data_IF_265165484748
#
_entry.id   IF_265165484748
#
_cell.length_a   1.000
_cell.length_b   1.000
_cell.length_c   1.000
_cell.angle_alpha   90.00
_cell.angle_beta   90.00
_cell.angle_gamma   90.00
#
_symmetry.space_group_name_H-M   'P 1'
#
loop_
_entity.id
_entity.type
_entity.pdbx_description
1 polymer ?
#
# COMPACT_ATOMS: atom_id res chain seq x y z
N UNK A 1 20.40 6.55 -6.11
CA UNK A 1 19.03 5.77 -5.07
C UNK A 1 17.92 5.81 -6.24
N UNK A 2 17.79 4.35 -6.23
CA UNK A 2 16.55 4.00 -6.57
C UNK A 2 15.55 2.96 -5.57
N UNK A 3 14.58 2.64 -5.23
CA UNK A 3 13.82 1.45 -4.48
C UNK A 3 13.29 1.03 -5.13
N UNK A 4 13.37 -0.13 -5.48
CA UNK A 4 12.76 -1.43 -5.85
C UNK A 4 12.11 -2.41 -4.75
N UNK A 5 10.46 -2.44 -5.39
CA UNK A 5 9.95 -3.73 -4.79
C UNK A 5 9.45 -4.56 -5.98
N UNK A 6 9.28 -5.47 -5.46
CA UNK A 6 9.53 -6.98 -6.04
C UNK A 6 7.89 -7.46 -4.77
N UNK A 7 7.23 -8.19 -5.69
CA UNK A 7 5.98 -8.75 -5.49
C UNK A 7 6.87 -10.69 -5.36
N UNK A 8 7.24 -11.38 -4.80
CA UNK A 8 8.04 -12.58 -4.18
C UNK A 8 7.24 -13.52 -3.90
N UNK A 9 7.05 -14.98 -5.23
CA UNK A 9 6.75 -16.10 -4.98
C UNK A 9 7.69 -17.18 -4.71
N UNK A 10 7.08 -18.19 -5.33
CA UNK A 10 7.85 -19.24 -5.28
C UNK A 10 9.85 -19.39 -6.21
N UNK A 11 9.01 -18.96 -7.56
CA UNK A 11 9.90 -18.64 -8.31
C UNK A 11 10.27 -17.41 -8.14
N UNK A 12 11.96 -16.77 -8.38
CA UNK A 12 12.48 -15.68 -8.40
C UNK A 12 13.01 -14.72 -9.76
N UNK A 13 12.59 -16.03 -11.21
CA UNK A 13 13.30 -15.78 -12.75
C UNK A 13 12.72 -14.09 -12.87
N UNK A 14 11.58 -13.75 -12.23
CA UNK A 14 11.12 -12.52 -12.81
C UNK A 14 12.17 -11.25 -12.28
N UNK A 15 12.25 -11.80 -10.92
CA UNK A 15 12.78 -10.86 -10.22
C UNK A 15 14.63 -10.70 -10.94
N UNK A 16 15.30 -12.17 -10.94
CA UNK A 16 16.52 -11.78 -11.16
C UNK A 16 16.85 -11.29 -13.01
N UNK A 17 15.67 -11.67 -13.77
CA UNK A 17 15.39 -11.13 -15.01
C UNK A 17 15.60 -9.57 -14.70
N UNK A 18 15.22 -8.97 -13.47
CA UNK A 18 15.38 -7.32 -13.84
C UNK A 18 16.56 -6.75 -13.10
N UNK A 19 16.55 -7.73 -11.86
CA UNK A 19 18.40 -7.36 -11.46
C UNK A 19 19.22 -7.37 -12.38
N UNK A 20 19.37 -8.01 -13.48
CA UNK A 20 20.13 -7.95 -14.55
C UNK A 20 20.25 -6.96 -15.73
N UNK A 21 18.71 -6.25 -15.86
CA UNK A 21 18.47 -5.49 -16.79
C UNK A 21 18.77 -3.99 -16.22
N UNK A 22 18.82 -3.50 -14.61
CA UNK A 22 18.59 -2.53 -13.85
C UNK A 22 19.87 -2.09 -13.76
N UNK A 23 20.45 -0.67 -13.64
CA UNK A 23 21.92 -0.25 -13.30
C UNK A 23 21.81 0.12 -11.76
N UNK A 24 21.95 -1.05 -11.47
CA UNK A 24 22.14 -1.22 -9.68
C UNK A 24 23.21 -0.25 -9.13
N UNK A 25 23.17 -0.24 -8.17
CA UNK A 25 24.37 0.99 -7.16
C UNK A 25 24.12 0.32 -5.89
N UNK A 26 25.34 -0.08 -5.00
CA UNK A 26 24.80 0.09 -3.51
C UNK A 26 24.25 0.77 -2.82
N UNK A 27 24.05 2.16 -3.06
CA UNK A 27 23.08 2.63 -2.66
C UNK A 27 21.32 2.37 -2.71
N UNK A 28 20.82 1.80 -3.65
CA UNK A 28 19.69 1.31 -4.13
C UNK A 28 18.87 0.13 -3.05
N UNK A 29 17.74 0.24 -2.72
CA UNK A 29 17.02 -0.19 -1.99
C UNK A 29 16.41 -1.44 -2.80
N UNK A 30 16.29 -2.89 -2.15
CA UNK A 30 15.27 -3.76 -2.95
C UNK A 30 14.77 -4.24 -1.77
N UNK A 31 13.57 -4.00 -2.14
CA UNK A 31 11.98 -4.53 -1.11
C UNK A 31 11.34 -5.54 -1.39
N UNK A 32 11.34 -6.73 -0.90
CA UNK A 32 10.32 -7.98 -1.49
C UNK A 32 9.13 -8.09 -0.40
N UNK A 33 8.14 -8.23 -1.03
CA UNK A 33 6.91 -8.38 -0.58
C UNK A 33 6.30 -9.84 -0.48
N UNK A 34 6.81 -10.62 0.08
CA UNK A 34 5.72 -12.27 0.16
C UNK A 34 4.68 -12.45 1.12
N UNK A 35 3.43 -13.70 0.33
CA UNK A 35 2.89 -13.97 1.23
C UNK A 35 3.18 -14.22 2.54
N UNK A 36 2.38 -14.01 3.72
CA UNK A 36 2.39 -15.09 5.26
C UNK A 36 1.48 -16.29 4.82
N UNK A 37 1.94 -16.85 5.77
CA UNK A 37 3.41 -17.63 6.77
C UNK A 37 4.17 -18.04 5.57
N UNK A 38 5.36 -17.99 5.40
CA UNK A 38 6.69 -17.64 4.97
C UNK A 38 6.96 -19.10 4.47
N UNK A 39 6.44 -19.47 3.31
CA UNK A 39 6.90 -21.29 2.99
C UNK A 39 8.41 -21.30 2.48
N UNK A 40 8.82 -22.34 2.74
CA UNK A 40 10.31 -22.76 2.46
C UNK A 40 10.87 -22.54 0.84
N UNK A 41 10.09 -22.46 0.09
CA UNK A 41 10.43 -21.57 -1.77
C UNK A 41 10.48 -20.58 -1.77
N UNK A 42 9.74 -20.04 -0.60
CA UNK A 42 10.18 -18.37 -1.22
C UNK A 42 11.54 -18.20 -0.12
N UNK A 43 11.60 -18.68 0.62
CA UNK A 43 13.12 -18.87 1.73
C UNK A 43 14.54 -19.27 0.45
N UNK A 44 13.89 -20.27 -0.33
CA UNK A 44 15.16 -20.42 -1.62
C UNK A 44 15.15 -20.05 -2.81
N UNK A 45 13.92 -19.18 -3.11
CA UNK A 45 13.92 -18.05 -3.82
C UNK A 45 14.48 -16.45 -3.65
N UNK A 46 14.62 -16.37 -2.48
CA UNK A 46 15.20 -15.23 -1.87
C UNK A 46 16.76 -15.04 -1.43
N UNK A 47 17.46 -16.62 -1.43
CA UNK A 47 18.36 -16.83 -1.53
C UNK A 47 19.03 -16.76 -1.99
N UNK A 48 18.72 -17.87 -3.29
CA UNK A 48 18.94 -17.39 -5.08
C UNK A 48 19.36 -16.00 -5.14
N UNK A 49 17.92 -14.90 -4.82
CA UNK A 49 18.32 -13.80 -5.39
C UNK A 49 19.64 -12.87 -4.13
N UNK A 50 19.51 -13.16 -2.97
CA UNK A 50 20.57 -12.74 -2.61
C UNK A 50 21.70 -13.37 -2.66
N UNK A 51 22.40 -14.17 -3.49
CA UNK A 51 23.34 -14.99 -3.68
C UNK A 51 23.78 -14.74 -5.30
N UNK A 52 22.68 -13.97 -5.92
CA UNK A 52 22.63 -12.67 -7.22
C UNK A 52 23.00 -11.95 -6.88
N UNK A 53 22.74 -10.82 -5.94
CA UNK A 53 23.35 -9.99 -5.86
C UNK A 53 24.66 -9.58 -5.25
N UNK A 54 24.96 -10.66 -4.12
CA UNK A 54 26.34 -10.73 -3.44
C UNK A 54 27.46 -11.01 -4.60
N UNK A 55 27.15 -11.49 -5.78
CA UNK A 55 28.25 -11.31 -6.77
C UNK A 55 28.31 -10.60 -7.48
N UNK A 56 27.00 -9.60 -8.28
CA UNK A 56 26.89 -8.65 -9.27
C UNK A 56 26.97 -7.47 -8.44
N UNK A 57 26.71 -7.20 -7.57
CA UNK A 57 26.37 -5.47 -7.01
C UNK A 57 25.96 -5.85 -5.12
N UNK A 58 26.85 -5.73 -4.55
CA UNK A 58 26.37 -5.92 -2.65
C UNK A 58 25.36 -5.24 -1.99
N UNK A 59 24.18 -5.30 -2.56
CA UNK A 59 23.16 -4.94 -1.76
C UNK A 59 21.93 -6.00 -1.47
N UNK A 60 21.47 -5.54 -0.26
CA UNK A 60 20.38 -6.33 0.80
C UNK A 60 19.66 -6.33 0.37
N UNK A 61 18.61 -7.06 -0.02
CA UNK A 61 17.62 -7.68 0.26
C UNK A 61 16.50 -7.31 1.13
N UNK A 62 15.52 -6.59 1.71
CA UNK A 62 14.58 -6.49 2.60
C UNK A 62 13.46 -7.28 2.14
N UNK A 63 12.78 -8.48 3.33
CA UNK A 63 11.91 -9.09 3.05
C UNK A 63 10.77 -9.04 3.95
N UNK A 64 9.51 -8.47 3.41
CA UNK A 64 8.79 -8.57 4.52
C UNK A 64 7.16 -9.75 4.29
N UNK A 65 6.92 -10.45 4.85
CA UNK A 65 5.89 -11.64 4.16
C UNK A 65 4.73 -10.28 5.37
N UNK A 66 3.39 -10.34 3.78
CA UNK A 66 2.26 -9.78 4.35
C UNK A 66 1.14 -10.57 4.22
N UNK A 67 0.39 -10.41 5.83
CA UNK A 67 -0.98 -11.02 5.75
C UNK A 67 -2.01 -10.74 4.81
N UNK A 68 -2.62 -12.21 4.10
CA UNK A 68 -3.55 -11.47 3.27
C UNK A 68 -4.78 -11.67 3.13
N UNK A 69 -5.39 -13.11 4.55
CA UNK A 69 -6.52 -12.48 5.09
C UNK A 69 -7.53 -11.63 4.95
N UNK A 70 -6.98 -10.51 5.74
CA UNK A 70 -7.66 -9.42 5.22
C UNK A 70 -7.07 -8.58 4.68
N UNK A 71 -7.69 -8.00 3.57
CA UNK A 71 -6.82 -7.41 2.21
C UNK A 71 -6.95 -5.67 2.73
N UNK A 72 -7.71 -5.35 3.71
CA UNK A 72 -7.91 -3.85 4.01
C UNK A 72 -6.34 -3.87 4.92
N UNK A 73 -6.19 -4.65 6.29
CA UNK A 73 -5.24 -4.77 6.38
C UNK A 73 -3.34 -5.16 6.01
N UNK A 74 -3.09 -5.75 5.14
CA UNK A 74 -2.45 -5.92 3.60
C UNK A 74 -2.16 -4.65 3.14
N UNK A 75 -3.12 -4.30 2.75
CA UNK A 75 -2.55 -3.09 1.99
C UNK A 75 -2.18 -1.67 2.49
N UNK A 76 -2.45 -1.54 3.77
CA UNK A 76 -2.12 -0.52 5.46
C UNK A 76 -0.58 -0.90 5.51
N UNK A 77 -0.46 -2.42 5.68
CA UNK A 77 0.77 -2.71 5.89
C UNK A 77 1.71 -2.75 4.98
N UNK A 78 1.24 -2.57 3.58
CA UNK A 78 2.24 -2.50 2.56
C UNK A 78 2.45 -0.72 2.17
N UNK A 79 1.13 -0.11 2.04
CA UNK A 79 1.33 1.38 2.13
C UNK A 79 2.03 2.01 2.85
N UNK A 80 2.60 1.44 4.54
CA UNK A 80 3.26 1.89 5.54
C UNK A 80 5.15 1.75 4.73
N UNK A 81 5.04 0.32 4.07
CA UNK A 81 6.37 -0.39 3.89
C UNK A 81 6.88 1.19 2.89
N UNK A 82 5.82 1.38 1.89
CA UNK A 82 6.20 2.18 0.61
C UNK A 82 6.94 3.48 1.24
N UNK A 83 6.25 3.92 2.52
CA UNK A 83 5.98 4.94 3.08
C UNK A 83 7.79 5.23 3.60
N UNK A 84 7.81 4.34 4.17
CA UNK A 84 9.20 4.48 5.08
C UNK A 84 10.56 3.94 4.34
N UNK A 85 10.32 3.53 2.87
CA UNK A 85 11.75 2.98 2.03
C UNK A 85 11.42 3.81 1.03
N UNK A 86 10.58 4.62 0.63
CA UNK A 86 10.83 5.53 -0.38
C UNK A 86 10.92 7.27 -0.14
N UNK A 87 10.81 7.59 1.10
CA UNK A 87 11.23 8.90 1.82
C UNK A 87 12.45 9.62 0.58
N UNK A 88 13.35 9.16 0.98
CA UNK A 88 14.84 9.79 0.22
C UNK A 88 14.80 9.05 -1.43
N UNK A 89 13.63 8.05 -2.10
CA UNK A 89 14.32 7.82 -3.02
C UNK A 89 13.92 9.43 -4.05
N UNK A 90 14.73 9.11 -5.35
CA UNK A 90 13.76 9.37 -7.11
C UNK A 90 13.45 9.57 -7.13
N UNK A 91 13.88 7.61 -7.98
CA UNK A 91 13.29 6.98 -8.04
C UNK A 91 12.56 5.67 -7.69
N UNK A 92 11.45 5.48 -7.95
CA UNK A 92 10.59 4.00 -7.44
C UNK A 92 10.10 3.17 -8.58
N UNK A 93 10.27 1.78 -8.78
CA UNK A 93 10.04 1.23 -9.14
C UNK A 93 9.14 0.03 -8.76
N UNK A 94 7.81 -0.36 -8.82
CA UNK A 94 7.65 -1.59 -8.50
C UNK A 94 7.32 -2.64 -9.56
N UNK A 95 7.70 -4.11 -9.19
CA UNK A 95 7.61 -5.45 -10.18
C UNK A 95 6.87 -6.25 -9.62
N UNK A 96 5.51 -6.06 -10.00
CA UNK A 96 4.95 -7.07 -9.52
C UNK A 96 3.89 -8.21 -10.67
N UNK A 97 5.32 -9.10 -10.81
CA UNK A 97 5.36 -10.22 -11.71
C UNK A 97 5.57 -11.45 -11.07
N UNK A 98 5.87 -11.57 -9.54
CA UNK A 98 5.77 -12.54 -8.79
C UNK A 98 4.74 -12.90 -7.58
N UNK A 99 4.27 -14.17 -7.44
CA UNK A 99 3.76 -14.16 -5.62
C UNK A 99 2.28 -14.80 -5.96
N UNK A 100 1.44 -14.47 -5.00
CA UNK A 100 0.24 -14.79 -4.82
C UNK A 100 -0.50 -13.37 -5.33
N UNK A 101 -1.68 -13.70 -6.41
CA UNK A 101 -2.40 -12.71 -7.08
C UNK A 101 -3.13 -11.37 -6.21
N UNK A 102 -3.29 -11.66 -4.59
CA UNK A 102 -4.14 -11.20 -4.10
C UNK A 102 -3.04 -10.15 -3.27
N UNK A 103 -1.53 -10.80 -3.10
CA UNK A 103 -0.60 -9.79 -2.82
C UNK A 103 -0.30 -9.23 -3.83
N UNK A 104 -0.19 -9.20 -5.36
CA UNK A 104 -0.03 -8.06 -6.59
C UNK A 104 -1.63 -7.11 -6.01
N UNK A 105 -2.34 -7.67 -6.17
CA UNK A 105 -3.51 -6.44 -6.02
C UNK A 105 -3.74 -6.19 -5.05
N UNK A 106 -3.06 -6.07 -3.73
CA UNK A 106 -3.11 -5.52 -2.27
C UNK A 106 -1.66 -4.56 -2.46
N UNK A 107 -0.81 -4.88 -3.20
CA UNK A 107 0.37 -4.14 -4.12
C UNK A 107 -0.25 -3.09 -4.39
N UNK A 108 -0.37 -2.61 -5.39
CA UNK A 108 -1.34 -2.25 -6.35
C UNK A 108 -2.34 -1.28 -6.29
N UNK A 109 -2.93 -2.09 -5.48
CA UNK A 109 -3.75 -0.75 -4.50
C UNK A 109 -3.22 0.28 -3.67
N UNK A 110 -2.11 -0.65 -2.78
CA UNK A 110 -1.33 0.17 -1.57
C UNK A 110 -0.50 1.41 -3.02
N UNK A 111 -0.31 1.09 -4.13
CA UNK A 111 0.65 2.20 -4.68
C UNK A 111 -0.34 3.33 -5.07
N UNK A 112 -1.99 3.20 -5.46
CA UNK A 112 -3.06 4.44 -5.78
C UNK A 112 -3.37 4.83 -4.89
N UNK A 113 -3.15 4.40 -3.81
CA UNK A 113 -3.51 5.08 -2.39
C UNK A 113 -2.30 5.43 -1.63
N UNK A 114 -0.78 5.57 -2.12
CA UNK A 114 0.16 6.39 -1.81
C UNK A 114 0.64 7.44 -2.51
N UNK A 115 -0.64 8.17 -3.10
CA UNK A 115 -0.27 8.78 -3.81
C UNK A 115 0.65 10.09 -3.54
N UNK A 116 0.27 10.57 -2.08
CA UNK A 116 1.24 12.09 -1.81
C UNK A 116 2.81 11.06 -1.57
N UNK A 117 3.10 10.34 -1.22
CA UNK A 117 4.24 9.78 -0.42
C UNK A 117 5.10 9.58 -1.82
N UNK A 118 4.43 9.55 -2.76
CA UNK A 118 5.39 8.93 -4.40
C UNK A 118 4.71 9.99 -5.15
N UNK A 119 4.50 11.86 -4.74
CA UNK A 119 3.84 12.83 -5.79
C UNK A 119 5.00 13.05 -6.56
N UNK A 120 6.33 13.15 -6.13
CA UNK A 120 7.42 14.22 -6.35
C UNK A 120 8.67 12.87 -6.84
N UNK A 121 7.80 11.76 -6.82
CA UNK A 121 8.79 10.43 -7.19
C UNK A 121 9.07 10.09 -8.99
N UNK A 122 9.60 9.55 -9.61
CA UNK A 122 9.41 9.12 -11.00
C UNK A 122 9.39 7.55 -10.79
N UNK A 123 8.23 7.49 -10.79
CA UNK A 123 7.60 6.24 -10.40
C UNK A 123 7.55 5.06 -11.80
N UNK A 124 7.10 3.62 -11.73
CA UNK A 124 6.92 2.55 -12.87
C UNK A 124 6.33 1.50 -11.98
N UNK A 125 5.39 1.27 -12.89
CA UNK A 125 4.66 -0.02 -12.44
C UNK A 125 4.39 -1.10 -13.45
N UNK A 126 5.14 -2.36 -12.92
CA UNK A 126 5.51 -3.15 -14.67
C UNK A 126 5.19 -4.60 -13.84
N UNK A 127 4.61 -5.27 -14.73
CA UNK A 127 4.21 -6.38 -14.92
C UNK A 127 4.37 -7.47 -16.20
N UNK A 128 5.45 -8.83 -15.73
CA UNK A 128 5.49 -9.38 -16.61
C UNK A 128 4.86 -10.06 -17.38
N UNK A 129 4.62 -10.76 -18.23
CA UNK A 129 3.73 -11.39 -19.12
C UNK A 129 4.28 -12.91 -18.74
N UNK A 130 3.19 -13.87 -18.46
CA UNK A 130 3.67 -14.94 -17.54
C UNK A 130 4.70 -15.90 -18.63
N UNK A 131 4.32 -15.76 -19.89
CA UNK A 131 5.11 -16.40 -21.03
C UNK A 131 6.70 -16.00 -20.65
N UNK A 132 7.12 -15.10 -20.04
CA UNK A 132 8.27 -14.78 -19.58
C UNK A 132 9.12 -13.33 -21.21
N UNK A 133 8.02 -13.19 -22.13
CA UNK A 133 8.39 -12.54 -23.76
C UNK A 133 8.69 -11.24 -23.36
N UNK A 134 7.87 -10.93 -22.54
CA UNK A 134 8.20 -8.87 -22.09
C UNK A 134 7.43 -8.73 -20.76
N UNK A 135 6.92 -7.26 -20.78
CA UNK A 135 6.59 -6.71 -19.61
C UNK A 135 5.49 -5.66 -20.07
N UNK A 136 4.68 -5.48 -19.27
CA UNK A 136 3.54 -4.31 -19.42
C UNK A 136 3.69 -3.25 -18.23
N UNK A 137 3.95 -1.82 -18.40
CA UNK A 137 4.52 -0.93 -18.13
C UNK A 137 3.13 -0.35 -17.97
N UNK A 138 2.43 -0.28 -16.66
CA UNK A 138 1.08 0.22 -16.26
C UNK A 138 1.10 1.50 -16.46
N UNK A 139 0.06 2.73 -16.71
CA UNK A 139 0.30 4.25 -16.85
C UNK A 139 -0.02 4.23 -15.13
N UNK A 140 0.52 5.42 -14.94
CA UNK A 140 0.21 5.96 -13.49
C UNK A 140 -1.20 6.55 -13.28
N UNK A 141 -1.82 5.74 -12.92
CA UNK A 141 -3.62 6.38 -12.92
C UNK A 141 -3.68 6.88 -11.62
N UNK A 142 -3.02 7.32 -11.16
CA UNK A 142 -3.02 7.94 -9.72
C UNK A 142 -3.01 9.50 -10.07
N UNK A 143 -3.09 9.82 -11.61
CA UNK A 143 -2.96 11.36 -12.35
C UNK A 143 -4.40 11.73 -12.19
N UNK A 144 -5.42 10.35 -13.09
CA UNK A 144 -6.64 10.77 -12.83
C UNK A 144 -7.62 9.80 -12.48
N UNK A 145 -7.36 9.25 -10.87
CA UNK A 145 -8.22 8.86 -10.28
C UNK A 145 -7.99 9.99 -9.14
N UNK A 146 -8.29 10.79 -8.98
CA UNK A 146 -8.63 11.67 -7.44
C UNK A 146 -8.44 10.89 -6.18
N UNK A 147 -7.97 10.60 -5.30
CA UNK A 147 -8.00 9.70 -4.00
C UNK A 147 -9.22 10.28 -3.17
N UNK A 148 -10.14 10.27 -2.52
CA UNK A 148 -10.88 11.10 -1.82
C UNK A 148 -10.19 12.09 -0.77
N UNK A 149 -9.54 13.44 -1.10
CA UNK A 149 -9.43 14.17 -0.28
C UNK A 149 -9.79 14.61 0.72
N UNK A 150 -9.85 13.91 2.10
CA UNK A 150 -10.60 14.42 3.46
C UNK A 150 -9.61 15.47 4.17
N UNK A 151 -10.55 16.58 4.37
CA UNK A 151 -10.32 17.54 5.03
C UNK A 151 -9.23 16.99 6.75
N UNK A 152 -8.74 17.85 7.26
CA UNK A 152 -7.75 17.15 8.48
C UNK A 152 -9.20 16.90 10.03
N UNK A 153 -10.49 17.62 9.43
CA UNK A 153 -11.19 17.45 10.81
C UNK A 153 -11.87 16.04 10.09
N UNK A 154 -12.11 15.77 8.92
CA UNK A 154 -12.97 14.57 8.30
C UNK A 154 -11.79 13.49 8.81
N UNK A 155 -10.31 13.79 8.76
CA UNK A 155 -10.09 12.63 8.73
C UNK A 155 -9.58 11.94 10.87
N UNK A 156 -9.70 13.37 11.16
CA UNK A 156 -9.96 13.36 12.87
C UNK A 156 -11.17 12.54 13.10
N UNK A 157 -12.23 12.52 12.86
CA UNK A 157 -13.24 12.31 13.24
C UNK A 157 -13.26 10.50 12.28
N UNK A 158 -12.66 9.96 11.28
CA UNK A 158 -12.62 8.84 11.09
C UNK A 158 -11.62 7.99 11.60
N UNK A 159 -10.49 8.39 12.20
CA UNK A 159 -9.59 8.32 13.48
C UNK A 159 -10.34 7.98 14.66
N UNK A 160 -10.91 8.94 15.18
CA UNK A 160 -12.02 8.57 16.21
C UNK A 160 -12.45 7.60 16.54
N UNK A 161 -13.52 7.55 14.88
CA UNK A 161 -14.13 6.19 15.05
C UNK A 161 -13.89 4.60 14.43
N UNK A 162 -12.67 4.90 14.83
CA UNK A 162 -11.62 3.50 13.97
C UNK A 162 -12.00 2.65 15.17
N UNK A 163 -11.14 3.24 16.43
CA UNK A 163 -11.45 2.12 17.35
C UNK A 163 -12.60 1.76 17.99
N UNK A 164 -13.41 3.04 18.04
CA UNK A 164 -15.05 2.13 18.63
C UNK A 164 -15.75 3.61 17.85
N UNK A 165 -16.91 2.90 17.68
CA UNK A 165 -18.34 3.87 17.10
C UNK A 165 -19.01 4.86 18.35
N UNK A 166 -18.98 6.08 17.55
CA UNK A 166 -19.00 7.09 18.87
C UNK A 166 -20.31 7.61 17.91
N UNK A 167 -20.86 8.93 19.12
CA UNK A 167 -21.99 9.47 18.33
C UNK A 167 -21.32 11.08 17.81
N UNK A 168 -22.34 11.48 17.37
CA UNK A 168 -22.16 12.80 16.43
C UNK A 168 -21.64 14.07 18.27
N UNK A 169 -22.85 13.77 18.92
CA UNK A 169 -22.01 14.51 20.18
C UNK A 169 -20.80 14.42 21.34
N UNK A 170 -20.86 12.86 20.48
CA UNK A 170 -19.02 12.65 21.35
C UNK A 170 -18.08 13.04 20.59
N UNK A 171 -18.49 13.09 19.45
CA UNK A 171 -17.20 13.58 18.38
C UNK A 171 -17.15 15.15 18.30
N UNK A 172 -18.09 15.95 18.69
CA UNK A 172 -18.61 17.14 18.67
C UNK A 172 -17.63 17.44 20.29
N UNK A 173 -17.75 17.04 21.37
CA UNK A 173 -17.23 17.16 22.78
C UNK A 173 -15.69 16.79 22.65
N UNK A 174 -15.30 15.86 22.15
CA UNK A 174 -13.50 15.52 21.68
C UNK A 174 -13.16 16.72 21.14
N UNK A 175 -13.42 16.97 19.56
CA UNK A 175 -13.37 17.80 19.17
C UNK A 175 -13.58 18.85 19.16
N UNK A 176 -14.27 19.67 20.70
CA UNK A 176 -14.45 20.33 20.79
C UNK A 176 -14.90 21.53 19.33
N UNK A 177 -15.99 21.08 18.69
CA UNK A 177 -16.39 21.72 17.56
C UNK A 177 -18.14 21.58 17.86
N UNK A 178 -18.91 22.17 17.05
CA UNK A 178 -20.06 22.45 17.02
C UNK A 178 -20.95 21.10 16.65
N UNK A 179 -21.75 21.08 16.58
CA UNK A 179 -22.13 19.49 16.95
C UNK A 179 -23.23 19.35 15.26
N UNK A 180 -23.68 20.72 14.72
CA UNK A 180 -24.13 20.91 13.41
C UNK A 180 -22.81 20.72 12.03
N UNK A 181 -21.73 21.16 12.42
CA UNK A 181 -20.59 21.32 12.00
C UNK A 181 -19.81 19.62 12.13
N UNK A 182 -20.12 19.07 13.05
CA UNK A 182 -19.89 17.60 12.96
C UNK A 182 -20.93 16.71 12.24
N UNK A 183 -21.86 17.08 12.40
CA UNK A 183 -23.20 16.16 11.15
C UNK A 183 -23.42 16.98 9.55
N UNK A 184 -22.51 18.19 9.44
CA UNK A 184 -22.17 18.32 8.21
C UNK A 184 -20.78 17.36 7.60
N UNK A 185 -20.06 17.14 8.52
CA UNK A 185 -18.84 16.48 8.13
C UNK A 185 -19.37 14.94 7.93
N UNK A 186 -20.10 14.04 8.87
CA UNK A 186 -20.74 12.63 9.11
C UNK A 186 -21.51 12.71 7.53
N UNK A 187 -22.07 13.22 7.16
CA UNK A 187 -23.07 13.58 6.39
C UNK A 187 -22.54 13.55 4.85
N UNK A 188 -21.18 14.02 4.85
CA UNK A 188 -20.35 14.19 3.66
C UNK A 188 -19.53 13.21 3.60
N UNK A 189 -19.31 12.48 4.49
CA UNK A 189 -18.34 11.27 4.98
C UNK A 189 -19.26 10.06 4.55
N UNK A 190 -20.69 10.16 4.81
CA UNK A 190 -21.60 9.19 4.57
C UNK A 190 -22.23 9.41 3.15
N UNK A 191 -21.89 10.48 2.38
CA UNK A 191 -22.19 10.70 0.94
C UNK A 191 -21.06 9.91 0.22
N UNK A 192 -19.97 9.96 0.64
CA UNK A 192 -18.90 9.21 0.52
C UNK A 192 -18.79 6.97 0.47
N UNK A 193 -19.84 6.77 1.45
CA UNK A 193 -19.65 5.37 1.87
C UNK A 193 -18.68 5.51 2.79
N UNK A 194 -17.96 6.30 3.36
CA UNK A 194 -16.89 6.07 4.48
C UNK A 194 -16.99 5.83 5.77
N UNK A 195 -18.57 6.02 6.03
CA UNK A 195 -19.11 5.97 7.50
C UNK A 195 -20.34 5.14 7.39
N UNK A 196 -20.88 4.70 8.29
CA UNK A 196 -22.20 3.93 8.21
C UNK A 196 -22.80 4.48 9.63
N UNK A 197 -23.91 5.14 9.77
CA UNK A 197 -24.46 5.52 11.29
C UNK A 197 -25.38 4.66 11.09
N UNK A 198 -25.51 3.92 12.24
CA UNK A 198 -27.22 3.37 13.14
C UNK A 198 -28.03 4.23 13.68
N UNK A 199 -28.72 4.72 12.99
CA UNK A 199 -29.93 5.69 13.31
C UNK A 199 -30.37 5.23 13.83
N UNK A 200 -31.08 3.93 13.65
CA UNK A 200 -32.32 3.27 14.79
C UNK A 200 -32.39 2.94 15.97
N UNK A 201 -31.21 2.57 16.61
CA UNK A 201 -30.82 2.30 17.65
C UNK A 201 -29.89 3.39 18.34
N UNK A 202 -28.59 3.33 18.21
CA UNK A 202 -27.62 4.19 19.00
C UNK A 202 -27.22 5.24 18.19
N UNK A 203 -27.72 5.77 17.26
CA UNK A 203 -27.14 6.87 16.59
C UNK A 203 -25.55 6.90 16.35
N UNK A 204 -24.25 5.53 16.82
CA UNK A 204 -23.33 5.70 16.39
C UNK A 204 -22.99 5.40 15.50
N UNK A 205 -21.74 5.97 14.75
CA UNK A 205 -21.21 5.96 13.88
C UNK A 205 -20.11 4.98 13.43
N UNK A 206 -20.29 4.20 12.61
CA UNK A 206 -19.63 3.36 11.90
C UNK A 206 -18.29 3.58 11.04
N UNK A 207 -16.97 3.56 10.86
CA UNK A 207 -16.33 3.08 9.72
C UNK A 207 -16.27 2.31 8.80
N UNK A 208 -16.85 2.50 7.87
CA UNK A 208 -16.51 1.43 6.71
C UNK A 208 -15.15 1.37 6.59
N UNK A 209 -15.17 -0.25 5.85
CA UNK A 209 -13.68 -1.26 6.25
C UNK A 209 -12.84 -0.66 5.31
N UNK A 210 -13.41 0.16 4.01
CA UNK A 210 -12.51 0.48 3.00
C UNK A 210 -12.23 1.69 3.08
N UNK A 211 -13.00 2.55 4.25
CA UNK A 211 -12.24 4.20 4.86
C UNK A 211 -11.32 3.89 5.51
N UNK A 212 -10.61 2.79 6.15
CA UNK A 212 -10.08 2.99 7.23
C UNK A 212 -8.55 3.00 6.37
N UNK A 213 -8.24 2.78 5.09
CA UNK A 213 -7.01 2.89 3.88
C UNK A 213 -6.97 3.96 3.80
N UNK A 214 -7.85 5.07 3.82
CA UNK A 214 -7.64 6.43 4.05
C UNK A 214 -6.95 7.44 4.89
N UNK A 215 -6.71 6.17 5.99
CA UNK A 215 -5.93 6.61 7.48
C UNK A 215 -4.10 6.25 7.40
#
# INVERSE_FOLDING_TARGET
MQTLFFTLGFDEKFILRWLTKLPLTEKDQIILLTAHPLNPKVQEAKRSIDLFLLKSTPIQTTLYPIKLEDFTQAVKQIKQIIANHTQQAKQVKFILSGGMRALILATYTAIILSQETLKEKQKQIIVDLENLEGYIQLPDITKVIKPVQLTKEKKEILQLIENQPLTAKQISDILNKDTSTIYRHIMYLQDLQLVNPDYKKTRKIHIAPEAKLLL
#
